data_IF_027883226350
#
_entry.id   IF_027883226350
#
_cell.length_a   1.000
_cell.length_b   1.000
_cell.length_c   1.000
_cell.angle_alpha   90.00
_cell.angle_beta   90.00
_cell.angle_gamma   90.00
#
_symmetry.space_group_name_H-M   'P 1'
#
loop_
_entity.id
_entity.type
_entity.pdbx_description
1 polymer ?
#
# COMPACT_ATOMS: atom_id res chain seq x y z
N UNK A 1 -6.69 -12.62 14.12
CA UNK A 1 -7.57 -13.12 13.26
C UNK A 1 -8.44 -12.10 12.89
N UNK A 2 -8.24 -11.64 11.86
CA UNK A 2 -9.38 -10.59 10.93
C UNK A 2 -10.14 -11.57 10.06
N UNK A 3 -11.29 -11.30 10.42
CA UNK A 3 -12.26 -12.58 10.72
C UNK A 3 -12.57 -12.16 8.60
N UNK A 4 -12.87 -13.50 7.80
CA UNK A 4 -13.21 -13.38 6.26
C UNK A 4 -14.52 -12.36 6.15
N UNK A 5 -13.97 -10.85 5.72
CA UNK A 5 -15.02 -10.39 5.49
C UNK A 5 -14.83 -10.68 3.50
N UNK A 6 -15.89 -10.37 2.50
CA UNK A 6 -15.57 -10.68 1.51
C UNK A 6 -14.81 -9.31 1.23
N UNK A 7 -13.69 -9.72 0.70
CA UNK A 7 -12.69 -8.54 -0.21
C UNK A 7 -13.83 -8.01 -1.35
N UNK A 8 -13.93 -6.47 -1.52
CA UNK A 8 -14.75 -5.59 -2.38
C UNK A 8 -13.86 -6.34 -3.79
N UNK A 9 -13.92 -7.10 -4.72
CA UNK A 9 -13.07 -6.96 -5.63
C UNK A 9 -13.49 -5.74 -6.86
N UNK A 10 -12.57 -4.86 -6.89
CA UNK A 10 -13.15 -3.52 -8.00
C UNK A 10 -12.34 -3.96 -9.29
N UNK A 11 -10.78 -4.96 -9.12
CA UNK A 11 -10.14 -5.10 -9.59
C UNK A 11 -11.08 -5.31 -11.73
N UNK A 12 -12.14 -5.62 -11.38
CA UNK A 12 -13.01 -5.64 -12.79
C UNK A 12 -12.47 -4.38 -13.08
N UNK A 13 -12.77 -2.84 -12.73
CA UNK A 13 -12.58 -2.00 -13.37
C UNK A 13 -11.60 -1.79 -14.10
N UNK A 14 -10.22 -2.61 -13.73
CA UNK A 14 -8.89 -2.32 -14.61
C UNK A 14 -9.16 -2.67 -15.97
N UNK A 15 -8.83 -1.55 -17.09
CA UNK A 15 -9.30 -1.89 -18.47
C UNK A 15 -7.89 -3.37 -18.67
N UNK A 16 -8.32 -4.20 -19.66
CA UNK A 16 -7.55 -5.09 -19.86
C UNK A 16 -6.27 -5.05 -20.32
N UNK A 17 -6.11 -4.00 -21.02
CA UNK A 17 -4.43 -3.71 -21.65
C UNK A 17 -3.80 -3.15 -20.37
N UNK A 18 -4.23 -2.57 -19.54
CA UNK A 18 -3.17 -2.47 -18.13
C UNK A 18 -2.82 -3.40 -17.30
N UNK A 19 -3.81 -4.73 -17.90
CA UNK A 19 -3.43 -6.14 -16.51
C UNK A 19 -2.44 -7.18 -17.47
N UNK A 20 -1.90 -6.99 -18.59
CA UNK A 20 -1.37 -7.88 -19.07
C UNK A 20 0.01 -7.13 -18.86
N UNK A 21 0.22 -5.81 -18.66
CA UNK A 21 2.14 -5.23 -18.06
C UNK A 21 2.14 -5.96 -16.83
N UNK A 22 1.15 -6.40 -15.58
CA UNK A 22 1.76 -6.64 -14.37
C UNK A 22 2.52 -7.49 -14.28
N UNK A 23 1.94 -8.99 -14.84
CA UNK A 23 3.11 -10.35 -14.42
C UNK A 23 4.64 -10.28 -14.98
N UNK A 24 4.31 -9.74 -15.89
CA UNK A 24 5.98 -9.04 -16.44
C UNK A 24 6.76 -7.92 -15.67
N UNK A 25 5.96 -7.20 -15.22
CA UNK A 25 6.67 -6.28 -14.09
C UNK A 25 7.44 -6.44 -12.61
N UNK A 26 6.74 -7.39 -12.23
CA UNK A 26 7.52 -8.07 -10.74
C UNK A 26 8.68 -9.24 -11.09
N UNK A 27 8.82 -9.82 -12.42
CA UNK A 27 10.16 -10.60 -12.47
C UNK A 27 11.34 -9.65 -12.35
N UNK A 28 11.71 -8.08 -12.75
CA UNK A 28 12.61 -8.07 -11.86
C UNK A 28 12.86 -7.38 -10.61
N UNK A 29 13.80 -6.57 -9.91
CA UNK A 29 13.68 -5.79 -8.57
C UNK A 29 13.37 -4.45 -8.90
N UNK A 30 12.89 -4.23 -9.93
CA UNK A 30 12.09 -3.32 -10.43
C UNK A 30 10.48 -2.92 -9.87
N UNK A 31 10.22 -4.47 -9.51
CA UNK A 31 8.30 -4.80 -9.06
C UNK A 31 8.53 -3.18 -8.19
N UNK A 32 9.15 -2.27 -7.21
CA UNK A 32 9.14 -1.52 -6.39
C UNK A 32 9.00 -0.03 -7.64
N UNK A 33 9.19 0.24 -8.58
CA UNK A 33 9.84 1.30 -10.01
C UNK A 33 8.68 1.03 -10.43
N UNK A 34 7.31 1.21 -9.76
CA UNK A 34 6.28 1.55 -10.80
C UNK A 34 5.58 2.71 -11.51
N UNK A 35 6.04 4.02 -10.12
CA UNK A 35 6.21 4.97 -10.99
C UNK A 35 6.94 5.44 -11.91
N UNK A 36 7.65 5.01 -12.83
CA UNK A 36 8.47 5.45 -14.18
C UNK A 36 8.28 4.31 -15.23
N UNK A 37 7.28 3.64 -15.55
CA UNK A 37 6.76 2.92 -16.94
C UNK A 37 5.82 3.94 -17.65
N UNK A 38 6.08 4.13 -18.62
CA UNK A 38 5.27 4.52 -19.79
C UNK A 38 3.72 3.72 -20.01
N UNK A 39 4.18 2.42 -19.82
CA UNK A 39 2.84 2.00 -19.81
C UNK A 39 1.44 2.24 -19.24
N UNK A 40 1.41 2.78 -18.46
CA UNK A 40 0.44 3.45 -17.22
C UNK A 40 0.61 5.02 -17.28
N UNK A 41 1.40 5.67 -18.54
CA UNK A 41 1.72 7.30 -18.59
C UNK A 41 0.81 8.27 -18.13
N UNK A 42 -0.46 8.34 -18.15
CA UNK A 42 -1.70 8.99 -17.58
C UNK A 42 -2.13 9.05 -16.00
N UNK A 43 -1.73 7.73 -15.60
CA UNK A 43 -2.32 7.18 -14.06
C UNK A 43 -1.74 7.93 -13.13
N UNK A 44 -2.36 8.47 -11.85
CA UNK A 44 -1.96 9.09 -10.94
C UNK A 44 -1.82 8.29 -9.77
N UNK A 45 -0.84 7.13 -9.95
CA UNK A 45 -1.01 6.06 -8.97
C UNK A 45 -0.76 6.45 -7.65
N UNK A 46 0.53 7.32 -7.51
CA UNK A 46 0.77 8.05 -6.38
C UNK A 46 -0.34 8.27 -5.48
N UNK A 47 -1.45 8.95 -6.19
CA UNK A 47 -2.43 9.25 -5.20
C UNK A 47 -3.69 9.15 -6.20
N UNK A 48 -3.96 7.67 -6.01
CA UNK A 48 -5.11 7.26 -7.10
C UNK A 48 -6.34 8.10 -6.60
N UNK A 49 -7.06 8.32 -7.47
CA UNK A 49 -8.72 9.14 -7.13
C UNK A 49 -9.37 8.77 -8.00
N UNK A 50 -9.42 8.15 -9.23
CA UNK A 50 -10.08 7.10 -9.78
C UNK A 50 -10.61 5.78 -9.67
N UNK A 51 -11.73 5.41 -9.60
CA UNK A 51 -12.42 4.06 -9.47
C UNK A 51 -11.24 3.38 -10.42
N UNK A 52 -10.41 3.65 -11.98
CA UNK A 52 -9.99 3.04 -12.25
C UNK A 52 -8.20 3.04 -11.68
N UNK A 53 -7.90 4.21 -11.31
CA UNK A 53 -6.65 3.81 -10.47
C UNK A 53 -7.09 2.76 -9.24
N UNK A 54 -7.13 3.06 -8.27
CA UNK A 54 -7.58 2.12 -7.25
C UNK A 54 -7.53 0.75 -7.31
N UNK A 55 -8.45 0.28 -8.56
CA UNK A 55 -8.88 -0.77 -9.48
C UNK A 55 -7.26 -1.58 -9.60
N UNK A 56 -6.34 -0.82 -10.50
CA UNK A 56 -5.23 -0.93 -10.94
C UNK A 56 -4.52 -1.40 -9.63
N UNK A 57 -4.25 -0.98 -8.76
CA UNK A 57 -3.56 -0.98 -7.40
C UNK A 57 -3.88 -2.23 -6.75
N UNK A 58 -5.04 -2.12 -7.02
CA UNK A 58 -5.51 -3.85 -6.18
C UNK A 58 -5.23 -5.06 -6.61
N UNK A 59 -5.54 -4.75 -8.52
CA UNK A 59 -4.87 -5.68 -9.42
C UNK A 59 -3.30 -5.97 -8.79
N UNK A 60 -2.53 -4.76 -8.82
CA UNK A 60 -0.73 -5.22 -8.22
C UNK A 60 -0.85 -5.78 -6.97
N UNK A 61 -1.82 -5.73 -5.42
CA UNK A 61 -2.12 -6.44 -4.48
C UNK A 61 -2.07 -7.75 -4.64
N UNK A 62 -2.95 -8.33 -5.57
CA UNK A 62 -3.23 -9.62 -5.54
C UNK A 62 -1.36 -10.45 -5.89
N UNK A 63 -0.68 -9.53 -6.25
CA UNK A 63 0.63 -10.26 -6.49
C UNK A 63 1.72 -10.34 -4.99
N UNK A 64 1.52 -9.60 -3.89
CA UNK A 64 2.55 -9.25 -3.37
C UNK A 64 2.85 -7.82 -3.27
N UNK A 65 2.45 -7.14 -4.06
CA UNK A 65 2.78 -5.64 -3.98
C UNK A 65 2.47 -4.51 -2.92
N UNK A 66 3.82 -4.35 -1.99
CA UNK A 66 3.53 -3.99 -0.85
C UNK A 66 3.06 -2.37 -1.06
N UNK A 67 3.70 -1.56 -1.73
CA UNK A 67 3.31 -0.36 -1.93
C UNK A 67 1.99 0.10 -2.75
N UNK A 68 1.87 -1.17 -3.34
CA UNK A 68 0.16 -0.45 -3.62
C UNK A 68 -0.75 -0.96 -3.05
N UNK A 69 -0.68 -2.08 -1.67
CA UNK A 69 -1.50 -1.99 -0.72
C UNK A 69 -1.55 -0.71 0.37
N UNK A 70 0.14 -0.19 0.24
CA UNK A 70 -0.29 1.47 0.81
C UNK A 70 -0.75 2.37 0.29
N UNK A 71 -0.52 2.05 -0.64
CA UNK A 71 -1.34 3.47 -1.62
C UNK A 71 -3.07 3.46 -1.69
N UNK A 72 -3.28 2.09 -1.87
CA UNK A 72 -4.64 2.04 -2.17
C UNK A 72 -5.23 1.84 -0.55
N UNK A 73 -4.59 1.49 0.22
CA UNK A 73 -5.27 1.26 1.84
C UNK A 73 -5.25 2.92 1.97
N UNK A 74 -4.26 3.93 1.77
CA UNK A 74 -4.44 5.36 1.88
C UNK A 74 -5.52 5.97 1.18
N UNK A 75 -5.96 5.67 -0.03
CA UNK A 75 -6.84 6.32 -0.94
C UNK A 75 -8.38 5.62 -0.79
N UNK A 76 -8.54 4.76 -0.12
CA UNK A 76 -9.94 4.26 0.19
C UNK A 76 -10.37 4.68 1.93
N UNK A 77 -9.68 5.37 2.48
CA UNK A 77 -9.96 6.03 4.31
C UNK A 77 -10.45 7.28 3.65
N UNK A 78 -11.66 7.43 4.82
CA UNK A 78 -12.15 9.06 4.35
C UNK A 78 -11.59 9.90 5.07
N UNK A 79 -10.71 9.98 6.42
CA UNK A 79 -9.33 10.50 6.69
C UNK A 79 -8.45 10.94 5.80
N UNK A 80 -8.66 10.78 4.65
CA UNK A 80 -7.66 10.99 3.48
C UNK A 80 -8.35 12.35 3.23
N UNK A 81 -6.48 13.34 2.42
CA UNK A 81 -6.91 14.43 2.58
C UNK A 81 -7.66 14.60 1.37
N UNK A 82 -7.21 13.71 0.41
CA UNK A 82 -7.57 13.54 -0.87
C UNK A 82 -8.21 12.99 -1.14
N UNK A 83 -9.92 13.26 -1.59
CA UNK A 83 -11.14 12.15 -1.49
C UNK A 83 -10.91 10.90 -2.73
N UNK A 84 -11.12 10.09 -2.88
CA UNK A 84 -11.26 8.98 -4.33
C UNK A 84 -12.32 8.62 -4.02
N UNK A 85 -12.64 8.23 -5.51
CA UNK A 85 -14.45 7.68 -5.98
C UNK A 85 -14.60 6.32 -4.88
N UNK A 86 -13.62 6.00 -4.47
CA UNK A 86 -14.11 4.33 -4.35
C UNK A 86 -13.57 4.70 -2.33
N UNK A 87 -14.41 4.71 -1.34
CA UNK A 87 -14.34 4.73 -0.32
C UNK A 87 -14.81 3.90 0.85
N UNK A 88 -13.97 3.17 1.54
CA UNK A 88 -14.16 1.85 2.66
C UNK A 88 -12.79 2.35 3.83
N UNK A 89 -13.32 2.70 4.91
CA UNK A 89 -12.12 2.92 6.12
C UNK A 89 -11.96 1.00 6.24
N UNK A 90 -13.05 0.36 6.14
CA UNK A 90 -12.22 -1.13 6.54
C UNK A 90 -11.39 -1.60 5.68
N UNK A 91 -11.78 -1.54 4.34
CA UNK A 91 -10.78 -2.03 3.89
C UNK A 91 -9.31 -1.30 3.35
N UNK A 92 -10.10 0.02 3.56
CA UNK A 92 -8.41 1.29 3.64
C UNK A 92 -7.74 0.93 4.83
N UNK A 93 -8.25 0.61 6.01
CA UNK A 93 -6.75 -0.16 6.89
C UNK A 93 -6.50 -1.24 6.81
N UNK A 94 -7.40 -2.29 6.45
CA UNK A 94 -7.13 -3.77 5.77
C UNK A 94 -5.69 -3.77 4.71
N UNK A 95 -5.59 -3.08 3.78
CA UNK A 95 -4.94 -2.72 3.14
C UNK A 95 -3.22 -2.43 3.82
N UNK A 96 -3.89 -0.89 4.41
CA UNK A 96 -2.80 -0.45 4.76
C UNK A 96 -1.70 -1.12 6.02
N UNK A 97 -2.34 -1.93 6.77
CA UNK A 97 -1.82 -2.87 7.71
C UNK A 97 -1.03 -4.12 6.87
N UNK A 98 -1.68 -4.65 6.14
CA UNK A 98 -1.17 -5.78 5.04
C UNK A 98 -0.37 -5.37 4.40
N UNK A 99 -0.02 -3.97 4.14
CA UNK A 99 0.80 -3.71 3.49
C UNK A 99 2.02 -3.25 3.97
N UNK A 100 1.65 -2.89 5.59
CA UNK A 100 2.94 -2.81 5.95
C UNK A 100 3.62 -4.31 6.98
N UNK A 101 2.87 -4.86 6.95
CA UNK A 101 2.97 -6.01 7.65
C UNK A 101 3.92 -7.20 6.04
N UNK A 102 3.76 -6.54 4.99
CA UNK A 102 4.32 -6.82 4.08
C UNK A 102 5.67 -6.64 3.97
N UNK A 103 5.96 -5.47 4.12
CA UNK A 103 7.46 -4.80 4.69
C UNK A 103 7.68 -5.24 5.83
N UNK A 104 7.41 -5.35 6.73
CA UNK A 104 7.89 -5.68 8.12
C UNK A 104 8.65 -7.16 7.81
N UNK A 105 7.93 -8.09 7.24
CA UNK A 105 8.34 -8.96 6.47
C UNK A 105 9.50 -9.19 5.83
N UNK A 106 9.66 -8.26 4.74
CA UNK A 106 10.18 -8.34 3.78
C UNK A 106 11.81 -7.67 4.37
N UNK A 107 12.10 -6.75 5.00
CA UNK A 107 12.74 -5.92 5.62
C UNK A 107 13.78 -6.83 6.81
N UNK A 108 13.18 -7.82 7.30
CA UNK A 108 13.59 -9.18 8.03
C UNK A 108 14.65 -10.49 7.03
N UNK A 109 14.23 -10.40 5.66
CA UNK A 109 15.30 -10.87 5.04
C UNK A 109 16.27 -10.45 4.78
N UNK A 110 17.38 -11.19 4.86
CA UNK A 110 19.07 -10.80 4.76
C UNK A 110 19.38 -9.70 3.32
N UNK A 111 18.22 -11.24 1.93
CA UNK A 111 18.13 -10.40 0.85
C UNK A 111 17.41 -9.44 0.38
N UNK A 112 16.78 -8.63 1.59
CA UNK A 112 15.73 -7.59 1.15
C UNK A 112 16.46 -6.19 0.29
N UNK A 113 15.66 -6.24 -1.13
CA UNK A 113 15.94 -5.48 -1.92
C UNK A 113 16.43 -3.91 -1.71
N UNK A 114 17.74 -3.51 -2.23
CA UNK A 114 17.95 -1.95 -1.54
C UNK A 114 16.79 -0.66 -1.69
N UNK A 115 16.17 -0.92 -2.75
CA UNK A 115 15.14 0.08 -3.19
C UNK A 115 14.28 -0.04 -1.97
N UNK A 116 13.68 -1.20 -1.53
CA UNK A 116 13.17 -1.23 -0.32
C UNK A 116 13.93 -1.01 0.96
N UNK A 117 15.01 -1.54 1.07
CA UNK A 117 15.34 -0.22 2.47
C UNK A 117 15.35 1.05 2.25
N UNK A 118 15.60 1.53 1.07
CA UNK A 118 15.40 3.25 0.60
C UNK A 118 13.82 3.48 0.65
N UNK A 119 12.86 2.57 0.35
CA UNK A 119 12.01 3.67 0.46
C UNK A 119 10.91 3.53 2.03
N UNK A 120 11.25 2.62 2.92
CA UNK A 120 10.99 3.34 4.34
C UNK A 120 11.57 4.57 5.04
N UNK A 121 12.38 5.26 4.26
CA UNK A 121 13.04 6.57 4.94
C UNK A 121 11.88 7.60 3.99
N UNK A 122 11.49 6.82 3.06
CA UNK A 122 10.82 8.28 2.47
C UNK A 122 9.67 9.10 2.87
N UNK A 123 9.72 10.17 2.68
CA UNK A 123 8.28 10.97 3.83
C UNK A 123 6.91 10.39 3.30
N UNK A 124 6.91 9.85 1.96
CA UNK A 124 5.49 9.25 1.61
C UNK A 124 5.93 7.71 2.87
N UNK A 125 6.44 6.65 3.22
CA UNK A 125 5.83 6.23 3.64
C UNK A 125 5.82 6.17 4.89
N UNK A 126 7.03 7.18 5.93
CA UNK A 126 6.76 7.84 7.11
C UNK A 126 4.92 8.30 7.49
N UNK A 127 5.10 8.93 6.56
CA UNK A 127 3.29 9.78 6.57
C UNK A 127 1.97 8.55 6.68
N UNK A 128 2.36 7.07 5.77
CA UNK A 128 1.90 6.12 5.80
C UNK A 128 1.39 5.45 6.85
N UNK A 129 2.83 5.30 7.90
CA UNK A 129 3.33 4.74 8.92
C UNK A 129 2.02 5.35 10.08
N UNK A 130 2.75 7.26 9.71
CA UNK A 130 1.62 7.77 10.88
C UNK A 130 0.14 7.67 10.49
N UNK A 131 -0.51 7.73 9.60
CA UNK A 131 -1.69 7.42 9.03
C UNK A 131 -2.10 5.89 9.54
N UNK A 132 -1.19 4.84 9.77
CA UNK A 132 -1.67 3.81 10.35
C UNK A 132 -2.07 3.85 11.42
N UNK A 133 -1.11 4.43 12.42
CA UNK A 133 -0.87 4.42 13.62
C UNK A 133 -2.23 5.35 14.49
N UNK A 134 -2.48 6.74 13.59
CA UNK A 134 -4.20 7.53 13.61
C UNK A 134 -4.67 6.53 13.53
N UNK A 135 -5.44 5.77 12.46
CA UNK A 135 -6.31 5.06 11.91
C UNK A 135 -6.36 3.49 13.08
N UNK A 136 -5.82 3.26 13.51
CA UNK A 136 -5.51 2.27 14.64
C UNK A 136 -5.96 2.65 15.74
N UNK A 137 -5.60 3.95 16.22
CA UNK A 137 -5.77 4.24 17.68
C UNK A 137 -7.14 4.54 17.51
N UNK A 138 -7.82 5.93 16.44
CA UNK A 138 -8.82 5.89 16.58
C UNK A 138 -9.83 4.98 16.52
N UNK A 139 -10.05 3.88 15.51
CA UNK A 139 -10.91 3.15 15.45
C UNK A 139 -10.35 1.84 16.45
N UNK A 140 -9.63 2.13 17.93
CA UNK A 140 -9.17 1.20 19.05
C UNK A 140 -9.15 -0.20 18.13
N UNK A 141 -8.43 -0.24 17.24
CA UNK A 141 -7.48 -2.24 16.75
C UNK A 141 -6.83 -2.29 17.37
N UNK A 142 -6.61 -3.64 17.78
CA UNK A 142 -5.42 -4.16 18.30
C UNK A 142 -4.96 -4.36 17.06
N UNK A 143 -3.58 -4.67 17.15
CA UNK A 143 -2.30 -5.40 16.22
C UNK A 143 -1.79 -5.80 16.71
N UNK A 144 -0.98 -6.53 15.77
CA UNK A 144 0.18 -7.39 16.50
C UNK A 144 1.39 -6.54 17.16
N UNK A 145 1.88 -6.91 18.25
CA UNK A 145 3.15 -6.13 19.25
C UNK A 145 4.13 -6.05 18.07
N UNK A 146 4.86 -6.74 17.29
CA UNK A 146 5.82 -6.93 16.28
C UNK A 146 5.36 -5.71 15.18
N UNK A 147 4.06 -5.76 14.75
CA UNK A 147 3.84 -4.76 13.50
C UNK A 147 3.55 -3.49 14.15
N UNK A 148 2.87 -3.55 15.71
CA UNK A 148 3.26 -2.18 16.10
C UNK A 148 4.55 -1.25 16.68
N UNK A 149 5.67 -1.73 16.90
CA UNK A 149 6.91 -2.06 17.38
C UNK A 149 7.44 -1.27 15.94
N UNK A 150 7.08 -1.97 15.22
CA UNK A 150 7.18 -1.50 13.07
C UNK A 150 7.26 -0.16 13.35
N UNK A 151 5.65 0.24 13.15
CA UNK A 151 5.59 1.15 12.73
C UNK A 151 5.95 2.58 14.02
N UNK A 152 6.27 1.82 14.88
CA UNK A 152 6.64 3.03 16.14
C UNK A 152 8.38 3.08 15.56
N UNK A 153 8.85 2.64 15.12
CA UNK A 153 10.58 2.47 14.90
C UNK A 153 10.34 3.52 13.57
N UNK A 154 9.61 2.99 12.26
CA UNK A 154 9.68 3.48 11.34
C UNK A 154 9.54 5.19 11.45
N UNK A 155 8.66 5.70 11.94
CA UNK A 155 8.24 7.08 13.00
C UNK A 155 9.31 7.80 13.60
N UNK A 156 9.78 6.92 13.78
CA UNK A 156 10.99 7.52 15.31
C UNK A 156 12.34 8.32 14.29
N UNK A 157 12.64 7.69 13.13
CA UNK A 157 13.72 8.03 12.11
C UNK A 157 13.76 9.79 11.82
N UNK A 158 12.84 10.09 12.64
CA UNK A 158 12.35 11.42 12.00
C UNK A 158 13.20 12.56 13.09
N UNK A 159 13.78 12.45 13.73
CA UNK A 159 13.94 12.89 15.40
C UNK A 159 15.66 13.07 15.33
N UNK A 160 16.28 13.28 14.14
CA UNK A 160 17.70 13.37 14.44
C UNK A 160 18.19 13.97 13.04
#
# INVERSE_FOLDING_TARGET
MLMDSPIVDFTRLTPPELIDGVPAFLKSDSGWYWSTNKAWGTLELEYPRTAVEQALLQSFTQFGCGVSMLRLGRSLLHSYRYPSEIQSDYLGLQYLLSGMDAFNIVLRETAAPLSIKKYVYTPEFIGLCQLAIHEVADKNISICPELSEFLRKSVSHIQH
#
